data_IF_020137131589
#
_entry.id   IF_020137131589
#
_cell.length_a   1.000
_cell.length_b   1.000
_cell.length_c   1.000
_cell.angle_alpha   90.00
_cell.angle_beta   90.00
_cell.angle_gamma   90.00
#
_symmetry.space_group_name_H-M   'P 1'
#
loop_
_entity.id
_entity.type
_entity.pdbx_description
1 polymer ?
#
# COMPACT_ATOMS: atom_id res chain seq x y z
N UNK A 1 7.61 18.84 9.65
CA UNK A 1 6.74 17.88 8.70
C UNK A 1 7.90 17.48 7.81
N UNK A 2 7.25 16.03 7.78
CA UNK A 2 8.31 15.18 7.01
C UNK A 2 7.87 15.44 5.58
N UNK A 3 8.32 15.70 4.18
CA UNK A 3 8.25 16.11 2.50
C UNK A 3 7.81 14.92 2.30
N UNK A 4 6.58 14.49 1.79
CA UNK A 4 5.72 13.84 1.30
C UNK A 4 6.95 13.23 -0.58
N UNK A 5 7.56 12.15 -0.01
CA UNK A 5 8.07 11.27 -0.78
C UNK A 5 7.76 10.21 -1.63
N UNK A 6 7.73 10.64 -3.17
CA UNK A 6 7.15 9.35 -3.94
C UNK A 6 7.38 9.65 -5.09
N UNK A 7 7.85 8.45 -5.39
CA UNK A 7 8.48 8.31 -7.24
C UNK A 7 7.72 7.18 -7.92
N UNK A 8 6.91 7.78 -9.02
CA UNK A 8 6.09 7.28 -10.01
C UNK A 8 7.33 6.90 -11.41
N UNK A 9 7.10 5.50 -11.62
CA UNK A 9 8.06 4.71 -13.20
C UNK A 9 6.72 4.68 -13.93
N UNK A 10 6.63 5.18 -14.93
CA UNK A 10 5.84 4.24 -15.62
C UNK A 10 6.90 3.37 -16.62
N UNK A 11 6.20 2.56 -17.43
CA UNK A 11 6.66 1.41 -18.20
C UNK A 11 7.47 0.70 -17.52
N UNK A 12 7.45 0.24 -16.38
CA UNK A 12 8.04 -0.48 -15.46
C UNK A 12 8.41 -1.59 -15.85
N UNK A 13 7.64 -2.88 -16.29
CA UNK A 13 8.09 -3.95 -16.77
C UNK A 13 8.47 -3.96 -18.31
N UNK A 14 9.08 -4.73 -18.76
CA UNK A 14 9.43 -4.09 -20.07
C UNK A 14 8.04 -5.27 -20.98
N UNK A 15 7.81 -6.48 -20.36
CA UNK A 15 6.95 -7.07 -20.57
C UNK A 15 5.62 -7.01 -19.81
N UNK A 16 4.63 -6.15 -19.60
CA UNK A 16 3.85 -6.38 -18.14
C UNK A 16 2.73 -7.25 -18.64
N UNK A 17 2.46 -7.64 -19.98
CA UNK A 17 1.58 -8.36 -20.30
C UNK A 17 1.87 -9.97 -19.56
N UNK A 18 3.36 -10.65 -19.95
CA UNK A 18 3.72 -11.73 -19.12
C UNK A 18 3.23 -11.75 -17.71
N UNK A 19 3.79 -11.20 -17.23
CA UNK A 19 3.60 -10.70 -15.82
C UNK A 19 2.20 -10.68 -15.13
N UNK A 20 1.26 -9.89 -15.82
CA UNK A 20 -0.10 -10.36 -15.42
C UNK A 20 -0.64 -11.64 -15.68
N UNK A 21 -0.44 -12.26 -17.37
CA UNK A 21 -0.65 -13.57 -17.17
C UNK A 21 -0.09 -14.51 -16.38
N UNK A 22 0.89 -14.10 -15.50
CA UNK A 22 1.63 -15.08 -14.67
C UNK A 22 1.11 -14.91 -13.38
N UNK A 23 0.63 -13.86 -13.10
CA UNK A 23 -0.13 -13.41 -12.08
C UNK A 23 -1.16 -14.18 -11.50
N UNK A 24 -2.20 -13.56 -12.63
CA UNK A 24 -3.81 -14.23 -12.94
C UNK A 24 -3.40 -15.93 -12.82
N UNK A 25 -2.52 -16.61 -13.44
CA UNK A 25 -2.37 -18.24 -13.23
C UNK A 25 -1.79 -19.07 -11.92
N UNK A 26 -1.36 -17.87 -10.73
CA UNK A 26 -1.55 -18.88 -9.57
C UNK A 26 -2.56 -19.02 -8.62
N UNK A 27 -2.08 -19.54 -7.43
CA UNK A 27 -3.25 -19.74 -6.88
C UNK A 27 -3.26 -18.45 -5.90
N UNK A 28 -4.13 -17.86 -5.41
CA UNK A 28 -4.58 -16.87 -4.54
C UNK A 28 -5.17 -17.61 -3.21
N UNK A 29 -5.00 -17.01 -1.87
CA UNK A 29 -5.61 -17.35 -0.33
C UNK A 29 -5.73 -16.00 0.05
N UNK A 30 -6.99 -16.09 0.74
CA UNK A 30 -7.36 -14.93 1.09
C UNK A 30 -6.64 -14.23 2.17
N UNK A 31 -6.23 -13.12 2.03
CA UNK A 31 -5.78 -12.47 3.05
C UNK A 31 -6.48 -12.47 4.88
N UNK A 32 -7.47 -11.86 4.87
CA UNK A 32 -8.37 -12.04 5.80
C UNK A 32 -8.21 -13.20 6.75
N UNK A 33 -8.09 -14.55 6.02
CA UNK A 33 -7.85 -15.68 6.89
C UNK A 33 -6.57 -16.22 7.58
N UNK A 34 -5.64 -14.95 7.36
CA UNK A 34 -4.29 -15.58 8.22
C UNK A 34 -3.98 -14.42 9.02
N UNK A 35 -4.69 -13.38 9.44
CA UNK A 35 -4.61 -12.74 10.62
C UNK A 35 -5.98 -11.82 10.74
N UNK A 36 -6.16 -12.84 12.03
CA UNK A 36 -8.00 -12.41 12.50
C UNK A 36 -7.85 -10.75 12.74
N UNK A 37 -6.71 -9.72 12.63
CA UNK A 37 -6.75 -8.02 12.74
C UNK A 37 -6.48 -7.44 11.74
N UNK A 38 -6.59 -8.17 10.51
CA UNK A 38 -5.99 -7.58 9.03
C UNK A 38 -7.39 -6.43 8.53
N UNK A 39 -7.45 -5.24 8.55
CA UNK A 39 -7.99 -4.77 7.35
C UNK A 39 -8.06 -4.81 6.01
N UNK A 40 -6.65 -5.58 5.95
CA UNK A 40 -6.28 -5.90 4.22
C UNK A 40 -7.61 -6.73 3.61
N UNK A 41 -8.00 -6.53 2.70
CA UNK A 41 -9.01 -7.41 2.51
C UNK A 41 -8.13 -7.50 0.58
N UNK A 42 -8.89 -8.52 0.30
CA UNK A 42 -8.33 -9.45 -0.69
C UNK A 42 -7.76 -10.26 -1.07
N UNK A 43 -7.53 -11.36 -2.04
CA UNK A 43 -6.49 -12.34 -1.78
C UNK A 43 -4.90 -12.04 -2.43
N UNK A 44 -3.99 -12.98 -1.79
CA UNK A 44 -2.46 -12.78 -2.28
C UNK A 44 -2.11 -14.12 -2.87
N UNK A 45 -0.77 -13.70 -3.31
CA UNK A 45 -0.15 -15.11 -3.81
C UNK A 45 0.97 -15.02 -2.49
N UNK A 46 1.48 -16.36 -2.99
CA UNK A 46 2.91 -16.63 -2.19
C UNK A 46 3.79 -16.22 -2.91
N UNK A 47 4.87 -15.17 -2.22
CA UNK A 47 5.71 -14.24 -2.42
C UNK A 47 6.64 -14.65 -3.25
N UNK A 48 7.44 -15.78 -3.33
CA UNK A 48 8.36 -16.51 -3.61
C UNK A 48 7.96 -17.01 -5.49
N UNK A 49 8.55 -16.53 -6.15
CA UNK A 49 7.65 -16.69 -7.87
C UNK A 49 9.13 -15.26 -8.20
N UNK A 50 9.35 -15.86 -9.84
CA UNK A 50 10.76 -15.20 -10.57
C UNK A 50 10.27 -13.19 -10.66
N UNK A 51 8.93 -13.06 -10.84
CA UNK A 51 8.87 -11.75 -11.11
C UNK A 51 9.02 -10.88 -9.70
N UNK A 52 9.21 -11.73 -8.63
CA UNK A 52 9.30 -10.98 -7.29
C UNK A 52 11.26 -10.13 -7.52
N UNK A 53 11.93 -11.41 -7.79
CA UNK A 53 13.08 -11.13 -8.34
C UNK A 53 13.48 -9.59 -9.08
N UNK A 54 12.82 -10.25 -10.29
CA UNK A 54 12.98 -9.14 -11.39
C UNK A 54 12.40 -8.01 -10.95
N UNK A 55 11.14 -7.56 -10.27
CA UNK A 55 10.80 -6.69 -9.88
C UNK A 55 11.21 -5.97 -8.94
N UNK A 56 12.17 -6.80 -7.66
CA UNK A 56 13.27 -5.94 -7.15
C UNK A 56 14.36 -5.62 -8.38
N UNK A 57 15.40 -6.00 -9.01
CA UNK A 57 16.34 -5.40 -10.10
C UNK A 57 15.64 -3.84 -10.44
N UNK A 58 14.68 -3.86 -10.72
CA UNK A 58 14.04 -2.78 -11.23
C UNK A 58 13.99 -1.60 -10.62
N UNK A 59 13.46 -1.99 -9.15
CA UNK A 59 13.58 -1.30 -8.40
C UNK A 59 14.70 -0.85 -7.99
N UNK A 60 15.59 -1.47 -8.02
CA UNK A 60 16.97 -1.20 -7.55
C UNK A 60 17.34 -0.29 -8.80
N UNK A 61 17.17 -0.64 -9.67
CA UNK A 61 17.67 0.57 -11.04
C UNK A 61 17.20 1.51 -11.05
N UNK A 62 15.64 1.79 -10.91
CA UNK A 62 15.51 2.88 -10.91
C UNK A 62 15.82 3.70 -10.04
N UNK A 63 15.67 3.45 -8.89
CA UNK A 63 16.13 4.22 -7.45
C UNK A 63 18.04 5.11 -7.84
N UNK A 64 18.97 3.77 -8.53
CA UNK A 64 19.87 4.23 -8.82
C UNK A 64 20.84 3.91 -7.63
N UNK A 65 20.36 2.84 -6.79
CA UNK A 65 20.58 2.24 -5.46
C UNK A 65 20.51 0.83 -4.80
N UNK A 66 21.53 0.04 -4.35
CA UNK A 66 21.14 -1.23 -3.51
C UNK A 66 19.93 -1.61 -2.84
N UNK A 67 19.25 -2.24 -2.55
CA UNK A 67 18.44 -2.23 -1.72
C UNK A 67 18.47 -3.44 -1.27
N UNK A 68 17.83 -3.60 0.01
CA UNK A 68 17.62 -4.77 1.08
C UNK A 68 16.10 -5.02 1.37
N UNK A 69 15.62 -6.37 0.01
CA UNK A 69 14.28 -6.76 0.26
C UNK A 69 14.06 -7.27 2.04
N UNK A 70 12.83 -7.10 1.85
CA UNK A 70 11.98 -7.34 3.33
C UNK A 70 10.61 -8.54 3.20
N UNK A 71 10.65 -9.53 3.73
CA UNK A 71 9.31 -10.48 3.34
C UNK A 71 8.09 -9.49 3.69
N UNK A 72 7.10 -9.30 3.26
CA UNK A 72 6.53 -10.53 2.18
C UNK A 72 7.49 -9.40 0.56
N UNK A 73 7.59 -10.23 -0.77
CA UNK A 73 8.04 -10.02 -1.81
C UNK A 73 7.37 -10.16 -2.76
N UNK A 74 7.37 -9.04 -3.61
CA UNK A 74 6.59 -9.02 -4.62
C UNK A 74 5.44 -9.96 -4.77
N UNK A 75 4.58 -10.37 -3.58
CA UNK A 75 3.22 -10.76 -3.40
C UNK A 75 2.10 -10.01 -4.46
N UNK A 76 1.49 -10.63 -5.63
CA UNK A 76 0.33 -10.29 -6.61
C UNK A 76 -0.94 -10.07 -5.36
N UNK A 77 -1.50 -9.07 -5.66
CA UNK A 77 -2.70 -9.13 -5.08
C UNK A 77 -3.99 -8.42 -5.56
N UNK A 78 -5.64 -9.37 -5.48
CA UNK A 78 -6.34 -8.95 -6.18
C UNK A 78 -7.42 -8.69 -5.43
N UNK A 79 -7.74 -7.35 -5.46
CA UNK A 79 -8.93 -6.88 -5.21
C UNK A 79 -10.08 -6.91 -5.97
N UNK A 80 -11.45 -8.03 -5.25
CA UNK A 80 -12.86 -7.81 -6.05
C UNK A 80 -13.63 -6.77 -4.95
N UNK A 81 -14.20 -6.32 -5.93
CA UNK A 81 -16.41 -5.99 -5.38
C UNK A 81 -16.81 -7.21 -5.22
N UNK A 82 -17.00 -7.94 -4.33
CA UNK A 82 -17.66 -8.49 -3.47
C UNK A 82 -19.68 -8.17 -3.58
N UNK A 83 -20.64 -8.98 -3.65
CA UNK A 83 -21.91 -8.18 -3.34
C UNK A 83 -22.11 -8.21 -1.15
N UNK A 84 -20.69 -8.83 -0.99
CA UNK A 84 -20.99 -8.83 0.67
C UNK A 84 -20.24 -7.78 1.50
N UNK A 85 -19.98 -7.22 0.37
CA UNK A 85 -19.34 -5.81 0.84
C UNK A 85 -20.56 -4.80 1.60
N UNK A 86 -21.43 -5.27 1.98
CA UNK A 86 -22.52 -4.62 2.32
C UNK A 86 -22.10 -3.48 3.39
N UNK A 87 -20.88 -4.19 4.76
CA UNK A 87 -20.88 -3.18 6.02
C UNK A 87 -19.72 -1.66 5.06
N UNK A 88 -20.20 -0.95 5.64
CA UNK A 88 -19.67 0.23 5.32
C UNK A 88 -18.26 0.21 5.75
N UNK A 89 -17.77 -0.22 6.76
CA UNK A 89 -15.96 -0.49 6.68
C UNK A 89 -15.48 -1.32 5.58
N UNK A 90 -16.44 -2.10 4.87
CA UNK A 90 -15.84 -3.16 4.07
C UNK A 90 -15.59 -2.42 2.49
N UNK A 91 -16.74 -1.43 2.42
CA UNK A 91 -16.69 -0.50 1.28
C UNK A 91 -15.50 0.62 1.33
N UNK A 92 -15.34 1.05 2.48
CA UNK A 92 -14.17 2.29 2.77
C UNK A 92 -13.04 1.84 2.87
N UNK A 93 -12.19 2.80 1.86
CA UNK A 93 -10.86 3.12 2.05
C UNK A 93 -10.40 3.19 3.46
N UNK A 94 -9.57 2.41 3.96
CA UNK A 94 -8.83 2.91 4.81
C UNK A 94 -7.41 3.28 5.35
N UNK A 95 -7.30 4.65 5.35
CA UNK A 95 -6.02 5.22 5.34
C UNK A 95 -5.31 4.56 6.84
N UNK A 96 -3.82 4.03 6.15
CA UNK A 96 -3.26 3.30 6.90
C UNK A 96 -1.58 3.76 6.32
N UNK A 97 -0.73 3.60 7.34
CA UNK A 97 0.89 3.39 7.22
C UNK A 97 0.96 1.88 6.98
N UNK A 98 2.10 1.15 6.41
CA UNK A 98 2.74 -0.13 5.88
C UNK A 98 3.27 -0.23 7.61
N UNK A 99 3.36 -1.25 7.88
CA UNK A 99 4.09 -1.95 8.89
C UNK A 99 5.39 -1.88 8.93
N UNK A 100 6.35 -1.05 10.05
CA UNK A 100 7.29 -0.77 10.58
C UNK A 100 8.82 -1.87 9.89
N UNK A 101 8.08 -2.83 9.38
CA UNK A 101 9.18 -3.60 8.86
C UNK A 101 10.21 -3.31 7.59
N UNK A 102 10.08 -2.53 6.89
CA UNK A 102 10.64 -1.70 5.61
C UNK A 102 9.99 -0.58 5.85
N UNK A 103 11.35 0.27 5.49
CA UNK A 103 11.40 1.97 5.09
C UNK A 103 10.45 2.13 3.91
N UNK A 104 10.52 1.24 3.25
CA UNK A 104 10.08 1.55 1.74
C UNK A 104 9.36 0.37 1.16
N UNK A 105 8.03 0.88 0.39
CA UNK A 105 7.22 0.04 -0.36
C UNK A 105 6.45 0.38 -1.55
N UNK A 106 6.74 -0.62 -2.40
CA UNK A 106 6.46 -0.16 -3.95
C UNK A 106 5.52 -0.92 -4.11
N UNK A 107 4.62 -0.39 -5.05
CA UNK A 107 3.50 -1.15 -5.69
C UNK A 107 3.22 -1.10 -7.60
N UNK A 108 3.02 -1.59 -8.27
CA UNK A 108 2.82 -2.08 -9.53
C UNK A 108 1.61 -2.41 -9.87
N UNK A 109 0.79 -2.01 -11.01
CA UNK A 109 -0.54 -1.38 -11.58
C UNK A 109 -0.21 -2.49 -12.45
N UNK A 110 -1.24 -3.50 -12.47
CA UNK A 110 -1.09 -4.95 -13.84
C UNK A 110 -2.59 -4.65 -14.16
N UNK A 111 -3.61 -3.73 -13.87
CA UNK A 111 -4.66 -3.76 -14.76
C UNK A 111 -4.32 -3.19 -16.01
N UNK A 112 -5.24 -3.71 -17.27
CA UNK A 112 -5.33 -3.15 -18.63
C UNK A 112 -5.73 -1.32 -18.22
N UNK A 113 -4.65 -0.70 -18.82
CA UNK A 113 -5.63 0.74 -19.09
C UNK A 113 -7.31 1.02 -18.92
N UNK A 114 -8.00 0.35 -19.63
CA UNK A 114 -9.43 0.17 -19.92
C UNK A 114 -10.17 -0.29 -18.35
N UNK A 115 -9.51 -0.29 -17.60
CA UNK A 115 -9.91 -1.37 -16.27
C UNK A 115 -8.90 -0.08 -15.20
N UNK A 116 -8.15 0.74 -15.39
CA UNK A 116 -7.44 1.53 -14.46
C UNK A 116 -8.59 2.26 -14.28
N UNK A 117 -8.81 2.35 -12.56
CA UNK A 117 -9.86 3.34 -11.54
C UNK A 117 -9.41 3.45 -10.32
N UNK A 118 -8.69 4.86 -10.07
CA UNK A 118 -8.48 5.66 -8.82
C UNK A 118 -6.78 5.53 -9.10
N UNK A 119 -6.48 4.85 -7.75
CA UNK A 119 -5.20 4.88 -7.58
C UNK A 119 -4.74 4.39 -6.24
N UNK A 120 -3.62 5.41 -5.70
CA UNK A 120 -3.47 5.40 -4.51
C UNK A 120 -3.65 6.75 -3.69
N UNK A 121 -3.94 7.03 -2.88
CA UNK A 121 -4.35 8.27 -2.30
C UNK A 121 -2.86 8.87 -1.11
N UNK A 122 -2.57 9.79 -0.84
CA UNK A 122 -1.52 10.13 0.35
C UNK A 122 -1.91 11.48 0.91
N UNK A 123 -1.91 11.22 2.48
CA UNK A 123 -3.09 12.17 3.27
C UNK A 123 -2.15 12.63 4.46
N UNK A 124 -2.78 13.64 4.83
CA UNK A 124 -1.95 14.33 6.19
C UNK A 124 -3.36 14.46 7.33
N UNK A 125 -2.84 13.38 8.34
CA UNK A 125 -3.60 13.58 9.55
C UNK A 125 -4.14 14.76 10.27
N UNK A 126 -5.04 15.05 10.40
CA UNK A 126 -5.71 16.83 11.18
C UNK A 126 -4.97 17.11 12.18
N UNK A 127 -5.37 16.28 13.13
CA UNK A 127 -5.05 16.47 14.42
C UNK A 127 -3.32 16.03 14.47
N UNK A 128 -2.61 15.26 14.31
CA UNK A 128 -1.31 15.66 14.52
C UNK A 128 -0.52 15.88 13.24
N UNK A 129 -1.14 16.86 12.48
CA UNK A 129 -0.58 16.96 11.83
C UNK A 129 0.58 16.47 11.05
N UNK A 130 0.94 15.25 10.80
CA UNK A 130 1.48 13.97 9.92
C UNK A 130 0.90 13.76 8.56
N UNK A 131 2.19 13.61 7.77
CA UNK A 131 2.20 13.03 6.50
C UNK A 131 2.17 11.55 6.12
N UNK A 132 3.31 11.52 7.82
CA UNK A 132 3.88 10.12 8.05
C UNK A 132 3.97 9.90 9.51
N UNK A 133 4.00 8.52 9.95
CA UNK A 133 4.22 7.92 11.42
C UNK A 133 5.78 8.16 11.69
N UNK A 134 5.84 9.16 12.42
CA UNK A 134 7.42 9.70 13.10
C UNK A 134 7.86 7.80 13.19
N UNK A 135 9.15 8.04 13.33
CA UNK A 135 9.86 6.99 14.34
C UNK A 135 9.06 6.68 16.02
N UNK A 136 9.01 5.15 15.92
CA UNK A 136 8.01 4.94 17.95
C UNK A 136 9.04 5.81 18.52
N UNK A 137 10.37 5.93 18.58
CA UNK A 137 12.12 6.71 19.46
C UNK A 137 12.07 7.62 18.99
N UNK A 138 11.55 8.75 18.25
CA UNK A 138 11.92 9.83 18.01
C UNK A 138 11.14 10.85 18.96
N UNK A 139 11.53 12.08 18.96
CA UNK A 139 11.65 13.23 20.11
C UNK A 139 10.30 13.59 19.86
N UNK A 140 10.07 13.58 18.49
CA UNK A 140 8.26 14.10 17.68
C UNK A 140 7.69 12.92 18.82
N UNK A 141 7.48 11.62 18.49
CA UNK A 141 6.74 10.43 19.00
C UNK A 141 6.52 10.94 20.41
N UNK A 142 7.66 11.28 20.77
CA UNK A 142 7.61 11.45 22.66
C UNK A 142 6.91 12.67 23.34
N UNK A 143 7.11 13.62 21.96
CA UNK A 143 6.66 15.54 22.54
C UNK A 143 4.77 15.12 22.49
N UNK A 144 4.38 14.39 21.38
CA UNK A 144 3.21 13.71 21.46
C UNK A 144 2.69 12.89 22.43
N UNK A 145 3.14 11.66 22.50
CA UNK A 145 2.45 11.30 23.75
C UNK A 145 2.08 12.06 25.05
N UNK A 146 3.39 12.91 25.25
CA UNK A 146 3.46 14.01 26.75
C UNK A 146 2.31 15.06 26.41
N UNK A 147 2.06 15.34 25.47
CA UNK A 147 0.97 16.53 25.18
C UNK A 147 -0.20 16.22 24.79
N UNK A 148 -0.77 15.04 24.81
CA UNK A 148 -2.05 14.26 24.67
C UNK A 148 -2.06 13.65 25.95
N UNK A 149 -1.16 13.04 27.00
CA UNK A 149 -1.27 12.60 28.17
C UNK A 149 -1.81 10.55 27.53
N UNK A 150 -0.85 10.37 26.55
CA UNK A 150 -1.35 8.47 26.09
C UNK A 150 0.10 8.15 26.22
N UNK A 151 0.00 6.76 25.52
CA UNK A 151 1.46 6.29 25.22
C UNK A 151 1.40 6.05 23.60
N UNK A 152 2.50 5.30 23.28
CA UNK A 152 2.50 4.61 21.96
C UNK A 152 1.78 4.45 21.51
N UNK A 153 1.18 3.17 21.99
CA UNK A 153 0.19 2.51 21.50
C UNK A 153 -0.95 2.91 21.40
N UNK A 154 -1.59 4.22 22.60
CA UNK A 154 -2.64 4.87 22.22
C UNK A 154 -2.68 6.06 21.33
N UNK A 155 -1.42 6.07 20.65
CA UNK A 155 -1.39 6.90 19.23
C UNK A 155 -1.31 6.07 18.09
N UNK A 156 -0.89 4.74 17.95
CA UNK A 156 -1.69 3.55 17.11
C UNK A 156 -2.91 3.28 16.81
N UNK A 157 -3.56 2.89 17.98
CA UNK A 157 -4.65 2.80 18.27
C UNK A 157 -5.60 3.84 17.70
N UNK A 158 -5.30 5.00 18.29
CA UNK A 158 -6.14 6.53 17.26
C UNK A 158 -6.02 6.40 16.03
N UNK A 159 -5.05 6.28 15.59
CA UNK A 159 -4.57 6.48 13.82
C UNK A 159 -5.10 5.53 13.19
N UNK A 160 -5.75 4.07 13.62
CA UNK A 160 -5.88 2.45 13.61
C UNK A 160 -7.79 3.06 13.35
N UNK A 161 -8.04 3.52 14.14
CA UNK A 161 -9.74 4.16 14.52
C UNK A 161 -10.14 4.94 13.46
N UNK A 162 -8.93 6.21 13.13
CA UNK A 162 -9.23 7.53 12.57
C UNK A 162 -9.31 7.00 11.26
N UNK A 163 -8.19 6.09 10.42
CA UNK A 163 -8.20 5.90 9.28
C UNK A 163 -9.71 5.02 8.55
N UNK A 164 -10.80 5.17 9.19
CA UNK A 164 -12.06 5.01 8.39
C UNK A 164 -12.91 6.30 8.41
N UNK A 165 -12.53 7.32 9.25
CA UNK A 165 -13.15 8.71 9.34
C UNK A 165 -12.28 9.86 8.40
N UNK A 166 -12.08 9.63 7.18
CA UNK A 166 -11.45 10.26 6.24
C UNK A 166 -11.39 11.22 5.65
N UNK A 167 -13.20 12.03 5.77
CA UNK A 167 -13.44 13.53 5.55
C UNK A 167 -13.08 14.32 6.67
N UNK A 168 -13.54 13.77 7.80
CA UNK A 168 -13.38 14.07 9.46
C UNK A 168 -11.87 14.30 9.63
N UNK A 169 -10.75 13.53 9.80
CA UNK A 169 -9.91 13.06 10.01
C UNK A 169 -8.84 13.44 9.27
N UNK A 170 -8.77 13.53 8.01
CA UNK A 170 -8.20 13.22 7.05
C UNK A 170 -7.54 14.54 5.60
N UNK A 171 -6.62 14.90 5.29
CA UNK A 171 -6.67 16.00 4.29
C UNK A 171 -6.02 15.79 3.26
N UNK A 172 -6.72 14.87 2.01
CA UNK A 172 -5.92 14.31 0.90
C UNK A 172 -4.48 15.54 0.75
N UNK A 173 -3.63 14.70 -0.02
CA UNK A 173 -2.23 15.52 -0.12
C UNK A 173 -2.27 15.30 -1.62
N UNK A 174 -2.34 14.20 -2.18
CA UNK A 174 -2.10 13.89 -3.71
C UNK A 174 -2.62 12.75 -4.10
N UNK A 175 -3.24 12.25 -5.15
CA UNK A 175 -3.29 11.12 -5.83
C UNK A 175 -2.40 10.48 -6.77
N UNK A 176 -1.98 9.24 -6.85
CA UNK A 176 -1.12 8.60 -7.81
C UNK A 176 -2.38 7.86 -8.59
N UNK A 177 -2.89 8.60 -10.21
CA UNK A 177 -3.59 7.72 -10.15
C UNK A 177 -2.83 6.07 -11.02
N UNK A 178 -3.93 5.28 -11.04
CA UNK A 178 -4.07 3.95 -11.33
C UNK A 178 -3.47 3.91 -13.07
N UNK A 179 -2.28 3.31 -13.70
CA UNK A 179 -2.26 3.15 -14.57
C UNK A 179 -1.59 1.79 -14.67
N UNK A 180 -1.75 0.95 -15.94
CA UNK A 180 -0.99 0.10 -16.18
C UNK A 180 -0.02 -0.05 -16.23
N UNK A 181 0.93 -0.94 -16.10
CA UNK A 181 2.68 -0.76 -15.73
C UNK A 181 3.31 0.29 -15.38
N UNK A 182 2.55 0.75 -14.11
CA UNK A 182 2.99 2.03 -13.35
C UNK A 182 3.67 1.53 -12.03
N UNK A 183 4.97 1.77 -11.81
CA UNK A 183 4.99 1.71 -10.09
C UNK A 183 4.89 2.61 -9.43
N UNK A 184 4.80 3.14 -8.56
CA UNK A 184 5.02 3.71 -7.66
C UNK A 184 5.67 3.42 -6.48
N UNK A 185 6.86 4.15 -5.58
CA UNK A 185 7.72 4.01 -4.77
C UNK A 185 7.25 5.35 -3.56
N UNK A 186 7.12 4.69 -2.32
CA UNK A 186 7.15 5.62 -1.12
C UNK A 186 7.70 5.20 -0.17
N UNK A 187 7.79 5.90 0.92
CA UNK A 187 8.28 5.93 2.38
C UNK A 187 6.79 5.23 2.94
N UNK A 188 6.89 3.54 3.22
CA UNK A 188 6.28 3.19 4.06
C UNK A 188 5.49 3.71 5.58
N UNK A 189 5.90 4.67 6.18
CA UNK A 189 5.37 5.38 7.14
C UNK A 189 4.42 6.56 6.47
N UNK A 190 4.31 6.95 5.05
CA UNK A 190 3.36 7.43 5.12
C UNK A 190 2.29 7.17 5.01
N UNK A 191 0.98 8.16 5.33
CA UNK A 191 -0.18 7.65 5.40
C UNK A 191 -0.56 7.70 4.21
N UNK A 192 -1.64 6.54 3.83
CA UNK A 192 -2.17 5.98 2.27
C UNK A 192 -3.16 4.97 2.62
N UNK A 193 -3.84 5.25 0.80
CA UNK A 193 -4.77 4.24 0.80
C UNK A 193 -5.14 4.17 -0.55
N UNK A 194 -5.65 2.99 -1.26
CA UNK A 194 -6.03 2.60 -2.68
C UNK A 194 -7.46 3.54 -2.24
N UNK A 195 -7.63 3.88 -3.93
CA UNK A 195 -8.51 4.20 -4.40
C UNK A 195 -9.69 3.44 -5.44
N UNK A 196 -10.70 3.14 -5.23
CA UNK A 196 -11.38 2.29 -5.83
C UNK A 196 -11.32 1.33 -5.81
N UNK A 197 -12.03 0.12 -5.94
CA UNK A 197 -12.09 -1.36 -5.35
C UNK A 197 -12.94 -1.45 -6.94
N UNK A 198 -12.61 -2.27 -7.79
CA UNK A 198 -13.60 -2.96 -8.73
C UNK A 198 -13.56 -4.64 -9.68
N UNK A 199 -14.82 -4.90 -9.85
CA UNK A 199 -14.38 -5.84 -10.60
C UNK A 199 -14.93 -7.15 -9.89
N UNK A 200 -15.36 -8.11 -10.48
CA UNK A 200 -15.89 -9.60 -10.13
C UNK A 200 -15.19 -10.19 -10.06
N UNK A 201 -14.25 -10.45 -10.62
CA UNK A 201 -13.87 -11.86 -11.44
C UNK A 201 -11.87 -11.54 -11.27
N UNK A 202 -11.42 -12.31 -11.19
CA UNK A 202 -9.85 -12.41 -11.29
C UNK A 202 -9.39 -11.88 -12.78
N UNK A 203 -10.37 -11.41 -13.58
CA UNK A 203 -9.48 -11.02 -14.88
C UNK A 203 -10.10 -9.18 -15.00
N UNK A 204 -10.84 -8.69 -14.14
CA UNK A 204 -11.12 -7.41 -14.09
C UNK A 204 -11.29 -7.11 -12.63
N UNK A 205 -10.96 -7.75 -11.65
CA UNK A 205 -10.29 -7.26 -9.94
C UNK A 205 -9.01 -6.75 -10.54
N UNK A 206 -8.98 -5.44 -9.29
CA UNK A 206 -7.49 -4.94 -8.91
C UNK A 206 -6.37 -5.22 -8.64
N UNK A 207 -5.49 -5.56 -9.96
CA UNK A 207 -4.52 -6.33 -9.47
C UNK A 207 -3.10 -5.58 -9.51
N UNK A 208 -2.56 -5.75 -8.26
CA UNK A 208 -1.03 -5.52 -8.20
C UNK A 208 0.06 -6.48 -7.81
N UNK A 209 0.67 -5.60 -8.01
CA UNK A 209 2.33 -6.62 -7.28
C UNK A 209 2.73 -5.45 -5.93
N UNK A 210 3.22 -6.34 -4.84
CA UNK A 210 3.69 -5.07 -3.80
C UNK A 210 5.10 -5.78 -3.12
N UNK A 211 5.70 -4.78 -2.95
CA UNK A 211 7.18 -5.09 -2.67
C UNK A 211 7.60 -4.00 -1.20
N UNK A 212 8.25 -4.42 -0.40
CA UNK A 212 8.67 -3.90 0.66
C UNK A 212 10.39 -4.11 0.81
N UNK A 213 11.24 -2.99 1.48
CA UNK A 213 12.56 -2.85 1.09
C UNK A 213 13.40 -1.48 1.97
N UNK A 214 14.38 -2.17 2.00
CA UNK A 214 15.62 -0.48 2.67
C UNK A 214 16.66 -0.35 1.80
N UNK A 215 16.56 0.90 1.46
CA UNK A 215 18.01 1.34 0.50
C UNK A 215 19.14 0.70 1.24
N UNK A 216 20.50 0.35 0.82
CA UNK A 216 21.30 0.52 1.39
C UNK A 216 22.65 1.22 1.46
#
# INVERSE_FOLDING_TARGET
MSALRIMVVDDFYPDPWSVRRYALSLRYRDAANENENTYYKGMLTTPQHPYAEIGLGLIASALNKPILWRAPIGEFRLLLTTDSDANLRDRATWIHYDALVARYAALVYLNPESQCVGGTSFYRHRIFNWNAIPDPHSQEMANLCRNLNIDIQGVLDTLKDDGFAIDEKWDLLTNVPMRFNRCIIFDSRQFHARMGTFGRTALDGRLTQNFFFDIL
#
